data_IF_469426636468
#
_entry.id   IF_469426636468
#
_cell.length_a   1.000
_cell.length_b   1.000
_cell.length_c   1.000
_cell.angle_alpha   90.00
_cell.angle_beta   90.00
_cell.angle_gamma   90.00
#
_symmetry.space_group_name_H-M   'P 1'
#
loop_
_entity.id
_entity.type
_entity.pdbx_description
1 polymer ?
#
# COMPACT_ATOMS: atom_id res chain seq x y z
N UNK A 1 -21.63 -35.10 -24.63
CA UNK A 1 -21.63 -34.05 -24.47
C UNK A 1 -21.76 -32.88 -25.89
N UNK A 2 -22.67 -33.09 -26.29
CA UNK A 2 -22.50 -31.68 -27.27
C UNK A 2 -24.33 -30.93 -27.12
N UNK A 3 -24.44 -30.22 -27.42
CA UNK A 3 -25.78 -29.07 -27.32
C UNK A 3 -25.10 -27.59 -27.55
N UNK A 4 -24.88 -27.86 -29.13
CA UNK A 4 -25.63 -27.11 -30.03
C UNK A 4 -25.52 -25.20 -29.90
N UNK A 5 -25.21 -24.12 -30.69
CA UNK A 5 -25.87 -23.45 -30.92
C UNK A 5 -26.33 -23.25 -32.84
N UNK A 6 -27.68 -23.19 -32.80
CA UNK A 6 -28.74 -22.65 -34.32
C UNK A 6 -29.32 -22.31 -34.02
N UNK A 7 -30.09 -21.04 -33.64
CA UNK A 7 -31.77 -20.34 -33.85
C UNK A 7 -31.24 -19.05 -34.67
N UNK A 8 -32.08 -19.12 -36.17
CA UNK A 8 -32.35 -18.75 -37.05
C UNK A 8 -33.73 -19.02 -36.91
N UNK A 9 -34.34 -17.77 -37.30
CA UNK A 9 -35.50 -17.61 -37.78
C UNK A 9 -37.00 -17.27 -36.76
N UNK A 10 -36.69 -15.89 -36.83
CA UNK A 10 -38.42 -15.05 -36.46
C UNK A 10 -39.40 -15.78 -37.24
N UNK A 11 -40.52 -16.02 -36.49
CA UNK A 11 -41.82 -15.91 -37.73
C UNK A 11 -43.40 -15.41 -36.06
N UNK A 12 -43.88 -15.06 -36.87
CA UNK A 12 -44.75 -13.52 -36.32
C UNK A 12 -46.12 -14.28 -36.31
N UNK A 13 -47.04 -13.28 -35.49
CA UNK A 13 -48.55 -13.64 -35.42
C UNK A 13 -49.16 -14.77 -34.66
N UNK A 14 -50.19 -14.04 -33.93
CA UNK A 14 -51.17 -14.52 -33.49
C UNK A 14 -52.19 -15.26 -32.48
N UNK A 15 -52.86 -14.81 -31.74
CA UNK A 15 -53.96 -15.03 -30.83
C UNK A 15 -54.01 -14.99 -29.41
N UNK A 16 -54.51 -14.19 -28.65
CA UNK A 16 -56.29 -14.03 -28.03
C UNK A 16 -55.77 -14.73 -26.63
N UNK A 17 -55.90 -14.33 -25.36
CA UNK A 17 -57.16 -14.58 -24.23
C UNK A 17 -56.48 -15.22 -23.10
N UNK A 18 -56.17 -14.78 -21.97
CA UNK A 18 -56.74 -14.66 -20.87
C UNK A 18 -55.77 -16.09 -19.53
N UNK A 19 -55.07 -15.54 -19.06
CA UNK A 19 -55.34 -15.71 -17.72
C UNK A 19 -54.25 -15.02 -16.91
N UNK A 20 -54.33 -14.48 -15.55
CA UNK A 20 -53.44 -13.42 -14.43
C UNK A 20 -52.52 -14.80 -13.82
N UNK A 21 -51.01 -14.53 -13.27
CA UNK A 21 -50.39 -14.88 -13.09
C UNK A 21 -48.92 -13.85 -12.91
N UNK A 22 -48.80 -13.13 -12.02
CA UNK A 22 -47.66 -12.40 -11.61
C UNK A 22 -46.32 -13.00 -11.87
N UNK A 23 -45.44 -11.85 -12.30
CA UNK A 23 -44.37 -11.81 -11.63
C UNK A 23 -43.31 -11.16 -12.89
N UNK A 24 -43.29 -9.54 -12.47
CA UNK A 24 -41.92 -8.97 -12.66
C UNK A 24 -41.26 -8.59 -13.77
N UNK A 25 -41.25 -7.29 -14.26
CA UNK A 25 -41.05 -6.67 -15.59
C UNK A 25 -39.14 -6.98 -14.40
N UNK A 26 -37.82 -7.56 -14.75
CA UNK A 26 -37.30 -7.16 -14.53
C UNK A 26 -36.50 -6.22 -15.18
N UNK A 27 -36.35 -4.92 -14.82
CA UNK A 27 -35.76 -4.19 -15.87
C UNK A 27 -34.41 -4.24 -15.40
N UNK A 28 -33.95 -4.55 -16.52
CA UNK A 28 -32.49 -4.45 -16.67
C UNK A 28 -31.79 -2.82 -16.18
N UNK A 29 -31.66 -2.54 -14.92
CA UNK A 29 -31.38 -1.88 -14.24
C UNK A 29 -29.25 -1.55 -14.72
N UNK A 30 -29.22 -1.24 -15.73
CA UNK A 30 -27.78 -0.34 -16.44
C UNK A 30 -27.38 0.87 -15.69
N UNK A 31 -26.62 0.49 -14.29
CA UNK A 31 -26.31 1.34 -13.78
C UNK A 31 -25.14 2.11 -14.32
N UNK A 32 -25.68 2.97 -14.84
CA UNK A 32 -25.26 3.78 -15.82
C UNK A 32 -24.19 5.26 -15.19
N UNK A 33 -23.44 4.89 -14.19
CA UNK A 33 -22.32 5.15 -13.33
C UNK A 33 -22.25 6.76 -13.90
N UNK A 34 -22.56 8.10 -14.14
CA UNK A 34 -21.96 9.45 -14.67
C UNK A 34 -20.76 9.38 -13.25
N UNK A 35 -19.63 9.90 -13.83
CA UNK A 35 -18.66 10.15 -12.63
C UNK A 35 -19.05 11.48 -12.39
N UNK A 36 -20.07 11.49 -11.43
CA UNK A 36 -19.99 12.79 -10.55
C UNK A 36 -18.75 13.45 -10.34
N UNK A 37 -17.73 13.89 -10.61
CA UNK A 37 -16.68 14.00 -9.77
C UNK A 37 -16.98 15.25 -8.87
N UNK A 38 -17.36 15.65 -7.38
CA UNK A 38 -17.65 16.45 -6.78
C UNK A 38 -16.82 16.58 -6.87
N UNK A 39 -15.74 17.55 -7.38
CA UNK A 39 -14.68 18.28 -6.62
C UNK A 39 -14.57 18.89 -5.37
N UNK A 40 -15.93 19.49 -5.06
CA UNK A 40 -15.84 19.24 -3.50
C UNK A 40 -15.66 18.71 -2.64
N UNK A 41 -15.59 17.72 -2.71
CA UNK A 41 -14.86 16.28 -1.75
C UNK A 41 -13.67 16.41 -1.70
N UNK A 42 -13.06 16.30 -3.10
CA UNK A 42 -11.42 15.83 -3.25
C UNK A 42 -10.60 16.94 -2.31
N UNK A 43 -11.02 18.39 -2.32
CA UNK A 43 -10.16 19.08 -1.60
C UNK A 43 -10.39 18.97 0.16
N UNK A 44 -11.23 18.14 0.39
CA UNK A 44 -10.92 18.07 2.14
C UNK A 44 -10.70 16.80 1.98
N UNK A 45 -10.60 15.67 1.39
CA UNK A 45 -9.95 14.41 0.86
C UNK A 45 -8.74 14.43 0.82
N UNK A 46 -7.89 15.18 -0.04
CA UNK A 46 -6.51 15.29 -0.08
C UNK A 46 -6.31 15.87 1.84
N UNK A 47 -6.84 16.99 2.01
CA UNK A 47 -6.06 17.85 3.26
C UNK A 47 -6.44 16.64 4.33
N UNK A 48 -7.25 15.34 4.65
CA UNK A 48 -7.44 14.38 4.96
C UNK A 48 -6.81 13.49 5.19
N UNK A 49 -6.09 13.28 4.00
CA UNK A 49 -5.00 12.30 3.35
C UNK A 49 -3.35 12.51 3.72
N UNK A 50 -3.26 13.91 3.79
CA UNK A 50 -1.88 14.60 3.73
C UNK A 50 -1.75 13.89 5.48
N UNK A 51 -3.08 13.94 6.47
CA UNK A 51 -2.19 13.23 7.89
C UNK A 51 -1.83 12.06 7.46
N UNK A 52 -2.30 11.41 7.01
CA UNK A 52 -1.68 9.67 7.16
C UNK A 52 -0.25 9.77 6.31
N UNK A 53 -0.01 10.54 5.23
CA UNK A 53 1.21 10.77 4.44
C UNK A 53 2.79 11.24 5.36
N UNK A 54 3.44 10.93 5.59
CA UNK A 54 5.17 11.14 6.02
C UNK A 54 5.10 12.60 5.38
N UNK A 55 5.61 13.48 5.88
CA UNK A 55 5.50 15.04 5.35
C UNK A 55 7.14 14.94 4.65
N UNK A 56 8.19 14.20 4.88
CA UNK A 56 9.39 14.02 4.65
C UNK A 56 9.41 12.30 4.09
N UNK A 57 10.12 11.94 2.79
CA UNK A 57 10.48 11.10 2.07
C UNK A 57 11.51 10.00 2.91
N UNK A 58 12.51 10.82 4.13
CA UNK A 58 13.32 9.80 4.75
C UNK A 58 12.13 8.73 5.94
N UNK A 59 10.81 9.63 6.33
CA UNK A 59 10.08 9.15 7.38
C UNK A 59 9.35 8.15 6.31
N UNK A 60 8.66 8.53 5.01
CA UNK A 60 8.18 7.62 4.28
C UNK A 60 8.85 6.50 4.32
N UNK A 61 10.44 6.30 3.88
CA UNK A 61 11.38 5.29 3.80
C UNK A 61 11.49 4.41 5.32
N UNK A 62 11.54 5.18 6.04
CA UNK A 62 11.34 4.38 7.21
C UNK A 62 10.29 3.65 7.82
N UNK A 63 9.21 4.04 7.58
CA UNK A 63 7.75 3.75 7.61
C UNK A 63 7.92 2.05 6.21
N UNK A 64 8.64 2.33 5.30
CA UNK A 64 8.52 1.36 4.71
C UNK A 64 9.58 0.13 5.06
N UNK A 65 10.47 0.29 5.68
CA UNK A 65 11.68 0.03 6.09
C UNK A 65 10.99 -1.18 6.72
N UNK A 66 9.85 -0.94 7.61
CA UNK A 66 9.51 -1.81 8.57
C UNK A 66 8.81 -3.12 8.31
N UNK A 67 8.20 -2.62 6.65
CA UNK A 67 7.30 -4.00 5.94
C UNK A 67 8.51 -4.83 5.06
N UNK A 68 7.54 -6.13 5.16
CA UNK A 68 8.29 -7.43 4.87
C UNK A 68 8.07 -7.18 3.19
N UNK A 69 9.09 -6.73 2.29
CA UNK A 69 9.56 -6.41 0.95
C UNK A 69 9.56 -8.33 0.50
N UNK A 70 8.79 -8.24 -0.98
CA UNK A 70 8.09 -7.43 -2.00
C UNK A 70 6.95 -6.77 -1.27
N UNK A 71 6.28 -5.69 -0.79
CA UNK A 71 4.66 -4.92 -0.65
C UNK A 71 4.44 -3.91 -1.59
N UNK A 72 2.65 -4.30 -1.50
CA UNK A 72 2.10 -3.62 -2.72
C UNK A 72 1.70 -2.28 -2.29
N UNK A 73 1.63 -1.33 -2.80
CA UNK A 73 1.14 0.10 -2.31
C UNK A 73 -0.34 0.17 -2.00
N UNK A 74 -1.20 -1.14 -1.53
CA UNK A 74 -2.79 -1.01 -0.92
C UNK A 74 -1.92 -1.71 0.88
N UNK A 75 -1.21 -2.65 0.95
CA UNK A 75 -0.29 -3.03 2.06
C UNK A 75 0.02 -1.55 2.90
N UNK A 76 1.07 -1.04 1.69
CA UNK A 76 1.45 0.39 2.09
C UNK A 76 0.48 1.37 2.48
N UNK A 77 -0.60 1.68 2.06
CA UNK A 77 -1.57 2.29 2.46
C UNK A 77 -2.71 2.18 3.72
N UNK A 78 -2.26 0.50 3.56
CA UNK A 78 -2.82 0.14 5.17
C UNK A 78 -2.18 0.21 6.29
N UNK A 79 -0.64 0.30 6.07
CA UNK A 79 0.13 0.54 7.03
C UNK A 79 0.09 1.93 7.78
N UNK A 80 0.17 2.80 6.94
CA UNK A 80 0.02 4.55 6.94
C UNK A 80 -1.44 4.99 7.50
N UNK A 81 -2.51 4.19 7.61
CA UNK A 81 -3.94 4.86 7.66
C UNK A 81 -4.04 3.90 8.77
N UNK A 82 -3.15 2.53 9.49
CA UNK A 82 -3.77 1.79 10.86
C UNK A 82 -3.47 2.71 12.03
N UNK A 83 -4.22 2.66 13.00
CA UNK A 83 -5.00 2.19 13.47
C UNK A 83 -6.55 3.07 13.16
N UNK A 84 -6.30 4.11 12.84
CA UNK A 84 -7.19 5.16 12.20
C UNK A 84 -8.18 4.73 11.45
N UNK A 85 -7.73 3.77 10.45
CA UNK A 85 -9.00 3.05 9.61
C UNK A 85 -10.39 4.19 8.86
N UNK A 86 -9.42 5.29 8.29
CA UNK A 86 -10.00 6.77 7.89
C UNK A 86 -11.53 6.11 6.48
N UNK A 87 -12.08 6.91 5.70
CA UNK A 87 -12.88 6.54 5.19
C UNK A 87 -12.46 6.13 3.84
N UNK A 88 -13.11 5.04 2.95
CA UNK A 88 -12.68 4.42 1.65
C UNK A 88 -12.08 5.43 0.65
N UNK A 89 -12.68 7.22 1.04
CA UNK A 89 -12.08 8.13 -0.56
C UNK A 89 -11.17 8.68 -0.21
N UNK A 90 -10.89 8.74 1.41
CA UNK A 90 -9.71 9.06 2.04
C UNK A 90 -8.68 7.88 1.83
N UNK A 91 -8.63 6.69 2.14
CA UNK A 91 -7.88 5.61 1.87
C UNK A 91 -7.47 5.40 0.36
N UNK A 92 -8.49 5.89 -0.17
CA UNK A 92 -8.48 5.68 -1.98
C UNK A 92 -7.38 7.16 -2.43
N UNK A 93 -6.99 8.23 -1.90
CA UNK A 93 -6.73 9.54 -1.79
C UNK A 93 -5.13 9.00 -1.68
N UNK A 94 -4.81 8.76 -0.16
CA UNK A 94 -3.77 8.17 0.21
C UNK A 94 -3.06 7.05 -0.46
N UNK A 95 -3.37 6.18 -1.06
CA UNK A 95 -3.23 5.16 -2.06
C UNK A 95 -2.76 6.33 -3.35
N UNK A 96 -3.52 6.74 -3.69
CA UNK A 96 -3.10 7.69 -5.09
C UNK A 96 -2.15 8.14 -5.06
N UNK A 97 -2.17 9.13 -3.84
CA UNK A 97 -0.67 10.14 -3.88
C UNK A 97 0.49 9.14 -4.01
N UNK A 98 -0.13 7.87 -3.04
CA UNK A 98 1.58 7.23 -3.14
C UNK A 98 1.94 6.77 -3.96
N UNK A 99 1.18 6.25 -4.94
CA UNK A 99 1.24 5.47 -6.35
C UNK A 99 1.82 6.61 -7.40
N UNK A 100 1.16 7.83 -7.60
CA UNK A 100 1.43 8.51 -8.03
C UNK A 100 2.50 9.62 -7.78
N UNK A 101 2.77 10.00 -6.86
CA UNK A 101 3.70 11.25 -6.45
C UNK A 101 4.81 10.63 -5.39
N UNK A 102 4.65 9.65 -4.67
CA UNK A 102 5.67 9.84 -3.11
C UNK A 102 6.24 8.25 -3.99
N UNK A 103 6.18 7.79 -4.43
CA UNK A 103 6.52 6.34 -4.20
C UNK A 103 7.91 6.46 -5.95
N UNK A 104 7.45 6.74 -6.97
CA UNK A 104 8.04 7.26 -8.00
C UNK A 104 8.68 8.29 -7.84
N UNK A 105 8.76 9.27 -6.72
CA UNK A 105 10.11 10.01 -6.51
C UNK A 105 10.91 9.63 -5.56
N UNK A 106 10.27 8.17 -4.85
CA UNK A 106 11.67 8.06 -4.28
C UNK A 106 12.20 7.07 -4.87
N UNK A 107 11.51 6.49 -6.19
CA UNK A 107 12.29 5.33 -6.82
C UNK A 107 13.45 5.82 -7.90
N UNK A 108 12.63 7.43 -8.46
CA UNK A 108 13.39 7.86 -9.11
C UNK A 108 14.97 8.71 -8.13
N UNK A 109 14.78 8.56 -7.11
CA UNK A 109 15.77 9.31 -6.05
C UNK A 109 16.76 7.59 -5.73
N UNK A 110 16.71 6.53 -6.36
CA UNK A 110 16.98 5.31 -6.29
C UNK A 110 16.98 4.85 -4.24
N UNK A 111 15.90 5.05 -3.71
CA UNK A 111 15.65 4.98 -2.55
C UNK A 111 14.59 3.27 -2.18
N UNK A 112 14.01 3.41 -2.92
CA UNK A 112 13.06 2.40 -3.45
C UNK A 112 13.52 1.79 -4.84
N UNK A 113 12.63 0.35 -5.18
CA UNK A 113 12.81 -0.10 -6.48
C UNK A 113 10.85 -0.01 -6.44
N UNK A 114 10.13 0.75 -7.41
CA UNK A 114 9.17 0.30 -7.49
C UNK A 114 8.70 -0.02 -8.60
N UNK A 115 7.88 -1.06 -8.85
CA UNK A 115 7.45 -1.29 -10.38
C UNK A 115 5.79 -0.70 -10.24
N UNK A 116 5.35 0.59 -10.79
CA UNK A 116 4.25 0.96 -10.99
C UNK A 116 3.43 0.59 -11.52
N UNK A 117 3.82 -0.41 -13.01
CA UNK A 117 2.61 -1.04 -14.04
C UNK A 117 1.61 -2.14 -12.52
N UNK A 118 2.80 -3.03 -11.41
CA UNK A 118 2.35 -3.95 -11.07
C UNK A 118 1.74 -3.08 -9.21
N UNK A 119 2.16 -1.69 -9.06
CA UNK A 119 2.30 -1.39 -7.64
C UNK A 119 2.76 -2.31 -6.26
N UNK A 120 4.23 -2.75 -6.98
CA UNK A 120 4.94 -3.10 -6.02
C UNK A 120 6.05 -2.40 -5.82
N UNK A 121 6.12 -2.49 -4.43
CA UNK A 121 7.90 -2.06 -4.10
C UNK A 121 8.57 -3.17 -3.60
N UNK A 122 9.85 -2.91 -4.21
CA UNK A 122 10.84 -3.69 -3.52
C UNK A 122 12.44 -3.37 -2.91
N UNK A 123 12.76 -4.23 -1.85
CA UNK A 123 14.13 -2.81 -1.91
C UNK A 123 15.46 -2.84 -3.00
N UNK A 124 15.65 -1.32 -2.96
CA UNK A 124 17.31 -1.20 -3.53
C UNK A 124 17.89 -1.78 -2.88
N UNK A 125 18.68 -2.85 -3.41
CA UNK A 125 19.38 -3.02 -3.22
C UNK A 125 20.93 -1.99 -2.85
N UNK A 126 21.10 -0.66 -3.65
CA UNK A 126 22.18 0.14 -3.18
C UNK A 126 22.48 0.95 -1.89
N UNK A 127 20.97 0.97 -1.29
CA UNK A 127 20.94 1.09 -0.25
C UNK A 127 21.03 0.37 1.16
N UNK A 128 20.46 -1.16 0.86
CA UNK A 128 21.11 -2.09 1.93
C UNK A 128 22.49 -2.72 1.99
N UNK A 129 23.28 -1.95 1.24
CA UNK A 129 24.47 -1.77 1.19
C UNK A 129 25.02 -0.39 2.22
N UNK A 130 24.19 0.61 1.80
CA UNK A 130 24.78 1.70 3.00
C UNK A 130 24.43 2.00 4.75
N UNK A 131 23.08 1.14 4.85
CA UNK A 131 22.65 0.72 6.02
C UNK A 131 23.09 -0.30 6.76
N UNK A 132 23.97 -1.19 5.89
CA UNK A 132 24.44 -1.57 6.72
C UNK A 132 26.11 -1.58 6.75
N UNK A 133 26.49 -0.18 6.88
CA UNK A 133 27.80 0.41 7.60
C UNK A 133 27.33 0.63 8.76
N UNK A 134 26.44 0.39 9.81
CA UNK A 134 26.78 0.04 11.03
C UNK A 134 27.78 -0.99 11.01
N UNK A 135 29.06 -0.52 10.60
CA UNK A 135 30.36 -1.16 10.46
C UNK A 135 30.77 -2.12 11.62
N UNK A 136 31.19 -3.25 11.28
CA UNK A 136 31.34 -4.08 11.95
C UNK A 136 32.81 -3.92 13.15
N UNK A 137 33.44 -2.66 12.19
CA UNK A 137 34.45 -2.11 13.61
C UNK A 137 34.13 -1.11 14.45
N UNK A 138 32.90 -0.42 14.33
CA UNK A 138 32.02 0.44 15.40
C UNK A 138 31.22 -0.64 16.42
N UNK A 139 30.74 -1.55 16.13
CA UNK A 139 30.53 -2.41 16.76
C UNK A 139 31.53 -3.25 17.34
N UNK A 140 32.67 -3.94 17.13
CA UNK A 140 33.45 -4.47 17.19
C UNK A 140 34.39 -3.38 18.33
N UNK A 141 34.67 -1.56 18.21
CA UNK A 141 35.10 -0.50 18.66
C UNK A 141 34.28 -0.54 20.00
N UNK A 142 33.01 -0.54 20.11
CA UNK A 142 32.33 -0.61 21.51
C UNK A 142 32.38 -2.40 22.42
N UNK A 143 31.73 -2.82 22.23
CA UNK A 143 32.46 -4.38 22.28
C UNK A 143 33.83 -4.24 23.33
N UNK A 144 34.99 -3.82 22.48
CA UNK A 144 36.28 -3.53 23.14
C UNK A 144 36.23 -2.60 24.09
N UNK A 145 35.48 -1.29 24.22
CA UNK A 145 35.27 -0.51 24.92
C UNK A 145 34.81 -1.37 26.10
N UNK A 146 33.89 -1.66 26.14
CA UNK A 146 32.98 -2.42 27.35
C UNK A 146 33.51 -3.08 27.88
N UNK A 147 34.69 -4.33 27.72
CA UNK A 147 35.47 -5.20 27.78
C UNK A 147 36.53 -4.61 28.33
N UNK A 148 37.44 -3.71 28.05
CA UNK A 148 37.79 -3.12 28.93
C UNK A 148 37.65 -2.39 30.16
N UNK A 149 36.77 -1.51 30.63
CA UNK A 149 35.95 -0.88 31.80
C UNK A 149 35.57 -1.98 32.16
N UNK A 150 35.03 -2.99 32.37
CA UNK A 150 35.04 -4.72 32.97
C UNK A 150 36.26 -5.22 33.81
N UNK A 151 36.92 -5.30 33.16
CA UNK A 151 38.33 -6.00 33.07
C UNK A 151 39.04 -4.96 34.56
N UNK A 152 38.70 -3.53 34.20
CA UNK A 152 39.46 -2.05 34.62
C UNK A 152 38.84 -2.77 36.09
N UNK A 153 37.46 -2.40 36.14
CA UNK A 153 36.16 -2.61 37.67
C UNK A 153 37.02 -3.96 38.30
N UNK A 154 37.27 -5.19 37.35
CA UNK A 154 37.44 -6.74 38.35
C UNK A 154 39.04 -6.33 39.02
N UNK A 155 39.84 -5.84 38.20
CA UNK A 155 41.41 -5.42 38.82
C UNK A 155 41.02 -4.68 39.70
N UNK A 156 40.33 -3.63 39.64
CA UNK A 156 40.50 -2.52 41.05
C UNK A 156 40.07 -3.21 42.33
N UNK A 157 38.64 -4.14 42.05
CA UNK A 157 38.50 -4.98 43.21
C UNK A 157 39.32 -5.94 43.52
N UNK A 158 39.44 -6.68 42.67
CA UNK A 158 40.87 -7.36 43.22
C UNK A 158 41.99 -6.68 43.96
N UNK A 159 42.20 -5.39 43.95
CA UNK A 159 43.49 -5.19 44.26
C UNK A 159 42.98 -4.26 45.93
N UNK A 160 41.79 -4.09 46.28
CA UNK A 160 41.30 -3.28 47.33
C UNK A 160 40.97 -4.62 48.26
N UNK A 161 40.69 -6.01 47.77
CA UNK A 161 40.46 -7.04 48.95
C UNK A 161 41.71 -7.70 49.18
#
# INVERSE_FOLDING_TARGET
MRLTPSWLRSSSEGDAEERSGDSETTSGFTMVSTPGHDFSKTDTNETRAQEFIPDSDTALVAALDELNTPVTVDEVTDELVEPARPTIETWATVHERLHQDRLPALDAAGAIEFDETRGVLERSMTRANENQFFSSAVLAAISLGLLCVVIALVSVSVLIS
#
